data_IF_067798129582
#
_entry.id   IF_067798129582
#
_cell.length_a   1.000
_cell.length_b   1.000
_cell.length_c   1.000
_cell.angle_alpha   90.00
_cell.angle_beta   90.00
_cell.angle_gamma   90.00
#
_symmetry.space_group_name_H-M   'P 1'
#
loop_
_entity.id
_entity.type
_entity.pdbx_description
1 polymer ?
#
# COMPACT_ATOMS: atom_id res chain seq x y z
N UNK A 1 -5.62 8.55 3.51
CA UNK A 1 -5.80 6.67 3.05
C UNK A 1 -5.79 7.01 1.40
N UNK A 2 -6.17 8.32 0.95
CA UNK A 2 -6.03 8.44 -0.32
C UNK A 2 -4.65 8.39 -1.30
N UNK A 3 -3.56 9.01 -0.30
CA UNK A 3 -2.25 9.70 -0.81
C UNK A 3 -1.39 8.37 -1.32
N UNK A 4 -1.59 7.12 -0.94
CA UNK A 4 -0.64 5.60 -1.08
C UNK A 4 -0.61 6.01 -2.76
N UNK A 5 -1.88 6.09 -3.28
CA UNK A 5 -1.66 5.86 -4.72
C UNK A 5 -1.01 6.84 -5.42
N UNK A 6 -1.26 7.93 -5.02
CA UNK A 6 -0.84 9.14 -5.99
C UNK A 6 0.87 9.29 -5.37
N UNK A 7 1.34 8.81 -3.95
CA UNK A 7 2.53 8.99 -4.06
C UNK A 7 3.35 7.56 -4.80
N UNK A 8 2.63 6.64 -4.84
CA UNK A 8 3.00 5.74 -5.32
C UNK A 8 3.71 6.29 -7.59
N UNK A 9 2.48 6.49 -7.44
CA UNK A 9 2.64 7.19 -9.00
C UNK A 9 3.83 7.86 -8.95
N UNK A 10 3.93 8.69 -8.30
CA UNK A 10 5.03 9.63 -7.92
C UNK A 10 6.45 9.05 -8.05
N UNK A 11 6.59 8.25 -7.79
CA UNK A 11 7.96 7.14 -6.97
C UNK A 11 8.20 7.55 -5.46
N UNK A 12 7.36 8.56 -4.93
CA UNK A 12 7.80 8.88 -3.98
C UNK A 12 7.38 7.91 -2.36
N UNK A 13 8.65 7.28 -2.39
CA UNK A 13 8.66 6.18 -1.19
C UNK A 13 8.61 7.00 -0.46
N UNK A 14 9.21 7.84 0.18
CA UNK A 14 9.22 8.91 1.73
C UNK A 14 7.97 9.15 2.39
N UNK A 15 6.93 9.43 0.96
CA UNK A 15 5.23 9.76 1.74
C UNK A 15 4.83 8.43 1.75
N UNK A 16 4.59 7.22 1.02
CA UNK A 16 4.47 5.55 1.39
C UNK A 16 4.70 5.22 2.94
N UNK A 17 6.06 5.62 3.04
CA UNK A 17 6.42 4.68 4.69
C UNK A 17 5.53 5.87 5.42
N UNK A 18 5.69 7.35 5.40
CA UNK A 18 5.60 7.93 6.59
C UNK A 18 4.01 7.49 6.76
N UNK A 19 3.38 7.38 6.17
CA UNK A 19 2.04 6.63 6.16
C UNK A 19 1.68 5.26 6.74
N UNK A 20 2.78 4.76 7.61
CA UNK A 20 2.92 3.33 8.11
C UNK A 20 3.28 3.35 9.30
N UNK A 21 3.02 2.53 10.42
CA UNK A 21 3.76 3.00 11.67
C UNK A 21 5.46 1.48 11.30
N UNK A 22 6.11 2.38 12.47
CA UNK A 22 7.51 1.90 12.12
C UNK A 22 7.07 0.09 12.27
N UNK A 23 6.45 -0.27 13.25
CA UNK A 23 6.08 -2.08 13.43
C UNK A 23 5.15 -2.00 12.50
N UNK A 24 4.69 -2.03 11.33
CA UNK A 24 3.84 -2.18 10.04
C UNK A 24 4.00 -3.54 9.40
N UNK A 25 3.13 -4.13 9.12
CA UNK A 25 3.24 -5.10 8.24
C UNK A 25 2.22 -5.14 6.96
N UNK A 26 3.10 -5.38 6.32
CA UNK A 26 2.27 -5.77 4.51
C UNK A 26 2.30 -7.13 4.49
N UNK A 27 1.49 -7.57 3.78
CA UNK A 27 0.75 -8.49 3.15
C UNK A 27 0.93 -8.69 1.56
N UNK A 28 1.71 -8.64 0.62
CA UNK A 28 1.87 -8.20 -0.57
C UNK A 28 1.28 -10.15 -1.50
N UNK A 29 0.76 -9.55 -2.48
CA UNK A 29 0.25 -10.62 -3.16
C UNK A 29 1.50 -11.97 -3.55
N UNK A 30 1.02 -12.92 -3.70
CA UNK A 30 1.68 -14.10 -3.86
C UNK A 30 3.13 -14.20 -3.15
N UNK A 31 3.65 -12.81 -2.31
CA UNK A 31 5.08 -13.33 -1.75
C UNK A 31 5.37 -13.48 -0.24
N UNK A 32 5.70 -13.01 0.60
CA UNK A 32 6.57 -13.67 2.12
C UNK A 32 5.99 -12.05 2.67
N UNK A 33 5.63 -12.27 3.74
CA UNK A 33 4.93 -10.85 4.79
C UNK A 33 6.32 -10.08 4.75
N UNK A 34 5.62 -9.07 4.55
CA UNK A 34 7.50 -7.83 5.26
C UNK A 34 6.89 -6.92 6.24
N UNK A 35 7.75 -7.17 6.71
CA UNK A 35 7.86 -6.12 8.30
C UNK A 35 8.49 -5.37 8.69
N UNK A 36 8.20 -4.28 9.03
CA UNK A 36 8.78 -2.68 9.56
C UNK A 36 8.91 -1.98 8.53
N UNK A 37 9.29 -1.00 8.79
CA UNK A 37 9.97 0.02 8.01
C UNK A 37 10.69 0.18 6.79
N UNK A 38 11.89 -1.27 7.00
CA UNK A 38 13.17 -1.51 5.96
C UNK A 38 12.31 -2.27 5.15
N UNK A 39 12.34 -3.09 5.20
CA UNK A 39 11.33 -4.37 4.30
C UNK A 39 10.47 -3.41 3.86
N UNK A 40 9.64 -2.66 4.04
CA UNK A 40 8.56 -2.02 3.20
C UNK A 40 9.42 -1.05 2.14
N UNK A 41 10.13 -0.18 2.99
CA UNK A 41 11.01 0.15 1.61
C UNK A 41 11.77 -0.67 0.82
N UNK A 42 11.98 -1.16 1.05
CA UNK A 42 12.82 -2.43 0.04
C UNK A 42 11.62 -2.71 -0.95
N UNK A 43 10.25 -3.37 -0.53
CA UNK A 43 9.21 -3.82 -1.50
C UNK A 43 8.88 -2.61 -2.39
N UNK A 44 8.68 -1.73 -1.73
CA UNK A 44 8.23 -0.70 -2.81
C UNK A 44 9.36 0.36 -3.90
N UNK A 45 10.89 0.04 -3.36
CA UNK A 45 11.72 0.43 -3.83
C UNK A 45 11.66 -0.75 -5.20
N UNK A 46 12.01 -1.89 -5.09
CA UNK A 46 11.49 -3.08 -5.74
C UNK A 46 10.69 -2.97 -6.83
N UNK A 47 8.96 -2.92 -6.52
CA UNK A 47 8.20 -2.77 -6.84
C UNK A 47 8.10 -1.23 -8.75
N UNK A 48 8.72 -0.68 -7.80
CA UNK A 48 8.77 1.27 -8.61
C UNK A 48 10.16 0.54 -10.06
N UNK A 49 11.40 -0.02 -8.99
CA UNK A 49 12.23 -0.13 -9.95
C UNK A 49 11.99 -0.82 -11.15
N UNK A 50 11.12 -2.20 -11.13
CA UNK A 50 10.63 -3.14 -12.03
C UNK A 50 9.63 -2.58 -12.70
N UNK A 51 9.35 -1.04 -12.64
CA UNK A 51 8.36 -0.44 -13.73
C UNK A 51 7.02 -0.74 -13.27
N UNK A 52 6.52 -1.29 -12.14
CA UNK A 52 5.24 -0.73 -11.80
C UNK A 52 4.53 0.68 -11.42
N UNK A 53 3.55 0.92 -12.32
CA UNK A 53 3.01 1.86 -12.73
C UNK A 53 1.41 2.34 -12.51
N UNK A 54 0.99 3.74 -12.34
CA UNK A 54 -0.34 3.98 -13.01
C UNK A 54 -1.60 2.68 -11.75
N UNK A 55 -0.97 2.86 -10.63
CA UNK A 55 -1.78 2.70 -9.35
C UNK A 55 -3.56 3.09 -8.85
N UNK A 56 -3.67 2.47 -8.42
CA UNK A 56 -5.54 3.12 -8.46
C UNK A 56 -5.78 2.45 -7.07
N UNK A 57 -6.16 3.07 -6.08
CA UNK A 57 -7.26 1.76 -4.70
C UNK A 57 -8.43 2.55 -4.93
N UNK A 58 -9.86 1.95 -4.83
CA UNK A 58 -10.70 2.46 -4.40
C UNK A 58 -11.31 1.67 -3.33
N UNK A 59 -11.51 2.42 -2.43
CA UNK A 59 -11.81 1.71 -0.65
C UNK A 59 -13.12 1.72 -0.77
N UNK A 60 -13.86 0.93 -0.57
CA UNK A 60 -15.74 0.36 -0.63
C UNK A 60 -15.75 0.46 0.51
N UNK A 61 -15.21 0.03 2.14
CA UNK A 61 -16.21 0.06 2.73
C UNK A 61 -14.87 0.34 4.21
N UNK A 62 -15.51 1.57 5.19
CA UNK A 62 -14.59 1.86 6.05
C UNK A 62 -15.27 1.84 7.90
N UNK A 63 -14.61 1.14 8.22
CA UNK A 63 -14.92 1.13 9.76
C UNK A 63 -14.30 1.77 10.83
N UNK A 64 -14.50 2.59 11.44
CA UNK A 64 -14.15 3.41 12.89
C UNK A 64 -14.25 3.01 13.97
N UNK A 65 -13.65 2.86 14.79
CA UNK A 65 -13.90 1.84 16.42
C UNK A 65 -12.81 2.79 17.43
N UNK A 66 -12.80 3.62 17.80
CA UNK A 66 -11.75 4.68 18.57
C UNK A 66 -10.60 4.88 18.21
N UNK A 67 -9.81 4.24 18.38
CA UNK A 67 -8.47 4.66 17.90
C UNK A 67 -7.73 3.35 16.30
N UNK A 68 -8.85 2.89 16.36
CA UNK A 68 -8.58 2.11 15.30
C UNK A 68 -9.67 1.77 13.74
N UNK A 69 -8.56 2.37 12.65
CA UNK A 69 -9.79 2.59 11.38
C UNK A 69 -9.20 1.08 10.10
N UNK A 70 -10.33 0.18 9.95
CA UNK A 70 -10.23 -0.69 9.33
C UNK A 70 -10.85 -0.26 7.66
N UNK A 71 -10.33 -0.66 6.61
CA UNK A 71 -11.05 -0.17 5.39
C UNK A 71 -10.57 -1.91 4.57
N UNK A 72 -11.65 -2.00 3.29
CA UNK A 72 -11.67 -3.07 2.78
C UNK A 72 -11.51 -2.14 1.06
N UNK A 73 -11.06 -2.41 0.38
CA UNK A 73 -11.32 -2.02 -1.13
C UNK A 73 -10.74 -2.87 -2.60
N UNK A 74 -10.73 -2.44 -3.15
CA UNK A 74 -9.86 -2.53 -4.74
C UNK A 74 -8.54 -1.72 -5.02
N UNK A 75 -7.73 -2.74 -5.59
CA UNK A 75 -6.91 -2.12 -6.55
C UNK A 75 -6.62 -2.62 -7.66
N UNK A 76 -5.66 -1.53 -8.60
CA UNK A 76 -4.97 -2.13 -10.03
C UNK A 76 -4.14 -1.19 -9.71
N UNK A 77 -3.29 -1.78 -10.21
CA UNK A 77 -1.50 -0.96 -10.76
C UNK A 77 -1.40 -1.83 -12.20
N UNK A 78 -0.56 -1.08 -13.05
CA UNK A 78 0.02 -1.71 -14.05
C UNK A 78 1.21 -2.37 -13.70
N UNK A 79 1.56 -3.26 -14.47
CA UNK A 79 2.51 -4.32 -14.57
C UNK A 79 3.64 -4.03 -15.85
N UNK A 80 4.79 -3.63 -15.34
CA UNK A 80 5.79 -3.96 -16.59
C UNK A 80 5.75 -5.00 -17.63
N UNK A 81 5.62 -4.93 -19.41
CA UNK A 81 5.64 -6.30 -19.81
C UNK A 81 6.80 -5.95 -20.92
N UNK A 82 6.68 -6.99 -21.55
CA UNK A 82 8.09 -7.37 -22.61
C UNK A 82 7.09 -6.42 -24.12
N UNK A 83 6.12 -6.60 -23.92
CA UNK A 83 5.35 -6.40 -25.50
C UNK A 83 4.55 -4.91 -24.71
N UNK A 84 4.00 -4.48 -25.73
CA UNK A 84 3.97 -2.83 -26.26
C UNK A 84 2.21 -2.39 -25.75
N UNK A 85 1.89 -3.82 -24.78
CA UNK A 85 0.62 -3.55 -24.22
C UNK A 85 0.68 -3.57 -23.06
N UNK A 86 -0.10 -3.02 -22.16
CA UNK A 86 0.80 -3.09 -20.60
C UNK A 86 -0.93 -3.67 -19.89
N UNK A 87 0.08 -4.93 -19.36
CA UNK A 87 -1.16 -5.53 -18.76
C UNK A 87 -1.61 -4.76 -17.30
N UNK A 88 -3.02 -4.88 -16.27
CA UNK A 88 -3.06 -4.55 -15.15
C UNK A 88 -3.66 -5.91 -14.45
N UNK A 89 -2.85 -5.48 -13.12
CA UNK A 89 -2.77 -6.57 -12.36
C UNK A 89 -3.74 -5.48 -11.33
N UNK A 90 -5.32 -6.45 -10.94
CA UNK A 90 -6.47 -6.20 -10.40
C UNK A 90 -6.41 -6.98 -8.79
N UNK A 91 -6.98 -6.43 -7.85
CA UNK A 91 -6.89 -7.26 -6.58
C UNK A 91 -8.00 -6.97 -5.86
N UNK A 92 -7.89 -7.24 -4.36
CA UNK A 92 -8.82 -6.43 -2.95
C UNK A 92 -7.57 -6.04 -1.98
N UNK A 93 -7.82 -5.25 -1.36
CA UNK A 93 -7.15 -4.73 -0.51
C UNK A 93 -7.93 -4.67 0.84
N UNK A 94 -6.86 -4.62 2.30
CA UNK A 94 -7.44 -4.14 3.02
C UNK A 94 -6.48 -3.65 4.26
N UNK A 95 -6.95 -2.53 4.62
CA UNK A 95 -5.76 -1.83 5.54
C UNK A 95 -6.40 -1.42 7.13
N UNK A 96 -5.60 -1.75 7.84
CA UNK A 96 -5.63 -1.67 8.96
C UNK A 96 -4.23 -0.27 9.66
N UNK A 97 -5.28 0.39 10.28
CA UNK A 97 -4.90 1.75 10.36
C UNK A 97 -5.05 2.00 12.03
N UNK A 98 -4.05 2.45 12.94
CA UNK A 98 -3.87 2.72 14.48
C UNK A 98 -3.71 4.43 14.73
N UNK A 99 -4.40 4.73 15.62
CA UNK A 99 -3.91 6.60 15.51
C UNK A 99 -2.59 6.43 16.76
N UNK A 100 -2.03 7.07 16.15
CA UNK A 100 -0.30 7.56 17.25
C UNK A 100 -0.46 8.10 18.08
N UNK A 101 0.62 8.12 19.26
CA UNK A 101 0.70 9.22 20.22
C UNK A 101 0.53 11.01 19.54
N UNK A 102 0.57 11.15 18.11
CA UNK A 102 0.38 12.36 17.61
C UNK A 102 -0.58 12.87 17.09
N UNK A 103 -1.41 12.10 17.18
CA UNK A 103 -2.84 12.07 16.43
C UNK A 103 -2.99 11.58 15.36
N UNK A 104 -2.13 11.10 14.58
CA UNK A 104 -2.05 10.73 13.07
C UNK A 104 -2.33 9.50 13.27
N UNK A 105 -3.23 8.92 12.08
CA UNK A 105 -3.54 7.51 11.91
C UNK A 105 -2.27 6.71 11.05
N UNK A 106 -1.99 5.66 11.50
CA UNK A 106 -0.94 5.24 10.45
C UNK A 106 -1.02 3.62 10.08
N UNK A 107 -1.28 2.92 9.12
CA UNK A 107 -1.49 1.55 8.64
C UNK A 107 -0.20 1.13 9.60
N UNK A 108 -0.80 -0.34 10.35
CA UNK A 108 -0.30 -0.91 10.73
C UNK A 108 -0.24 -2.96 10.18
N UNK A 109 -1.36 -2.67 9.57
CA UNK A 109 -1.63 -3.92 8.63
C UNK A 109 -1.99 -3.75 7.67
N UNK A 110 -0.91 -3.94 6.22
CA UNK A 110 -1.82 -4.27 4.42
C UNK A 110 -1.56 -5.12 3.84
N UNK A 111 -3.22 -5.42 3.44
CA UNK A 111 -3.10 -6.96 2.46
C UNK A 111 -3.45 -6.51 1.09
N UNK A 112 -2.79 -6.90 0.70
CA UNK A 112 -3.30 -7.37 -1.22
C UNK A 112 -3.60 -8.42 -1.39
N UNK A 113 -4.47 -8.74 -2.46
CA UNK A 113 -4.90 -9.99 -2.31
C UNK A 113 -5.14 -9.91 -4.10
#
# INVERSE_FOLDING_TARGET
MTQFASAFNRGDVETILASYAADAVDLPPRSPAVQGLVGIRQLFESLLAAGYCNSAVELERIELSGDIALAVGRYSVQIPTKSASSDVDRGKCLGHWRRMPDGQFRVTLSMWV
#
